data_IF_586192270671
#
_entry.id   IF_586192270671
#
_cell.length_a   1.000
_cell.length_b   1.000
_cell.length_c   1.000
_cell.angle_alpha   90.00
_cell.angle_beta   90.00
_cell.angle_gamma   90.00
#
_symmetry.space_group_name_H-M   'P 1'
#
loop_
_entity.id
_entity.type
_entity.pdbx_description
1 polymer ?
#
# COMPACT_ATOMS: atom_id res chain seq x y z
N UNK A 1 9.26 -0.05 -6.04
CA UNK A 1 9.22 0.26 -5.49
C UNK A 1 7.31 -0.04 -4.73
N UNK A 2 7.08 0.04 -3.45
CA UNK A 2 6.08 -0.89 -2.92
C UNK A 2 4.65 -0.37 -2.32
N UNK A 3 3.75 -1.14 -2.78
CA UNK A 3 2.51 -0.82 -2.67
C UNK A 3 1.62 -1.81 -1.96
N UNK A 4 0.86 -1.37 -1.08
CA UNK A 4 -0.13 -1.86 -0.09
C UNK A 4 -1.42 -1.77 -0.28
N UNK A 5 -2.28 -3.14 -0.34
CA UNK A 5 -3.29 -3.38 -0.73
C UNK A 5 -4.01 -4.19 0.69
N UNK A 6 -4.85 -3.38 1.23
CA UNK A 6 -5.51 -3.54 2.80
C UNK A 6 -6.93 -4.06 2.43
N UNK A 7 -7.17 -5.57 2.77
CA UNK A 7 -8.56 -5.68 2.77
C UNK A 7 -9.04 -6.45 3.86
N UNK A 8 -9.76 -6.17 4.52
CA UNK A 8 -11.24 -6.44 6.15
C UNK A 8 -11.75 -7.70 5.26
N UNK A 9 -12.33 -8.90 5.50
CA UNK A 9 -13.04 -9.50 5.07
C UNK A 9 -14.38 -9.85 5.91
N UNK A 10 -15.52 -9.84 5.10
CA UNK A 10 -16.59 -10.17 5.57
C UNK A 10 -17.09 -10.96 7.06
N UNK A 11 -17.47 -10.55 8.15
CA UNK A 11 -17.46 -11.39 9.34
C UNK A 11 -19.19 -11.25 9.89
N UNK A 12 -19.63 -12.53 9.71
CA UNK A 12 -20.79 -12.78 10.30
C UNK A 12 -20.66 -13.11 11.46
N UNK A 13 -20.91 -12.41 12.67
CA UNK A 13 -20.72 -12.53 14.36
C UNK A 13 -20.59 -13.51 14.17
N UNK A 14 -20.16 -15.10 15.05
CA UNK A 14 -20.07 -15.54 16.28
C UNK A 14 -18.75 -15.16 17.08
N UNK A 15 -18.77 -15.56 18.43
CA UNK A 15 -18.82 -15.18 19.49
C UNK A 15 -17.08 -15.62 19.87
N UNK A 16 -16.25 -14.83 20.54
CA UNK A 16 -14.94 -15.08 20.91
C UNK A 16 -13.75 -14.58 20.37
N UNK A 17 -13.04 -13.70 20.27
CA UNK A 17 -12.31 -13.27 22.04
C UNK A 17 -12.44 -11.98 22.25
N UNK A 18 -12.83 -11.33 23.38
CA UNK A 18 -12.23 -9.96 24.07
C UNK A 18 -12.12 -10.19 25.20
N UNK A 19 -10.76 -9.47 25.49
CA UNK A 19 -10.63 -8.54 26.35
C UNK A 19 -9.96 -8.44 27.42
N UNK A 20 -9.66 -7.58 28.36
CA UNK A 20 -9.10 -6.12 28.29
C UNK A 20 -8.01 -5.30 28.78
N UNK A 21 -7.69 -4.24 28.76
CA UNK A 21 -7.19 -2.96 29.68
C UNK A 21 -5.53 -3.24 29.96
N UNK A 22 -4.73 -1.88 30.00
CA UNK A 22 -4.74 -0.46 30.07
C UNK A 22 -4.23 0.51 28.92
N UNK A 23 -4.08 1.73 28.05
CA UNK A 23 -5.21 2.89 28.57
C UNK A 23 -4.30 4.05 28.88
N UNK A 24 -4.94 4.89 27.34
CA UNK A 24 -5.33 6.19 27.43
C UNK A 24 -3.97 7.55 27.55
N UNK A 25 -3.88 8.58 27.12
CA UNK A 25 -3.69 9.38 25.86
C UNK A 25 -2.45 10.17 26.35
N UNK A 26 -2.04 10.48 24.88
CA UNK A 26 -1.03 11.85 24.77
C UNK A 26 -0.93 12.76 23.38
N UNK A 27 -1.74 13.28 23.13
CA UNK A 27 -2.03 14.35 22.09
C UNK A 27 -1.35 15.64 22.42
N UNK A 28 -0.49 16.18 22.15
CA UNK A 28 -0.16 17.39 22.29
C UNK A 28 0.10 18.15 20.74
N UNK A 29 -0.81 18.96 20.49
CA UNK A 29 -0.31 20.10 19.50
C UNK A 29 1.04 21.16 19.11
N UNK A 30 1.55 21.67 18.39
CA UNK A 30 2.69 22.64 18.77
C UNK A 30 3.32 23.69 19.98
N UNK A 31 4.15 23.38 20.32
CA UNK A 31 4.50 24.61 21.13
C UNK A 31 5.20 25.23 20.49
N UNK A 32 4.83 26.36 20.02
CA UNK A 32 5.66 27.39 19.47
C UNK A 32 6.09 27.74 21.29
N UNK A 33 7.40 28.42 21.57
CA UNK A 33 7.94 28.93 22.16
C UNK A 33 9.50 28.83 22.51
N UNK A 34 10.39 29.60 21.76
CA UNK A 34 11.75 29.48 22.24
C UNK A 34 12.08 29.92 21.29
N UNK A 35 12.77 31.76 20.67
CA UNK A 35 13.64 31.66 20.15
C UNK A 35 14.75 31.53 21.34
N UNK A 36 15.56 31.03 20.60
CA UNK A 36 17.26 31.31 21.34
C UNK A 36 17.77 32.52 20.83
N UNK A 37 17.58 33.54 22.23
CA UNK A 37 18.55 34.74 21.55
C UNK A 37 19.80 34.32 22.65
N UNK A 38 20.57 33.43 22.33
CA UNK A 38 22.21 33.23 22.97
C UNK A 38 22.39 31.97 21.91
N UNK A 39 22.68 32.71 21.12
CA UNK A 39 24.22 32.28 20.37
C UNK A 39 24.86 33.11 19.56
N UNK A 40 26.02 34.09 20.38
CA UNK A 40 27.07 35.25 19.37
C UNK A 40 28.05 34.53 19.13
N UNK A 41 28.21 33.23 18.36
CA UNK A 41 29.55 32.87 17.93
C UNK A 41 28.90 31.36 17.18
N UNK A 42 27.69 31.47 16.47
CA UNK A 42 27.69 30.31 15.43
C UNK A 42 26.74 30.96 14.14
N UNK A 43 27.34 31.68 13.23
CA UNK A 43 26.31 32.28 12.00
C UNK A 43 25.96 30.90 11.48
N UNK A 44 24.80 30.95 11.96
CA UNK A 44 23.58 29.99 11.35
C UNK A 44 23.45 30.22 9.57
N UNK A 45 23.96 29.71 8.81
CA UNK A 45 24.62 29.82 7.67
C UNK A 45 23.37 29.45 6.47
N UNK A 46 22.51 28.61 7.11
CA UNK A 46 21.64 28.07 6.58
C UNK A 46 20.32 28.98 5.85
N UNK A 47 20.14 28.76 5.18
CA UNK A 47 19.08 29.76 4.47
C UNK A 47 17.63 29.40 4.79
N UNK A 48 16.32 29.30 4.11
CA UNK A 48 15.09 28.84 5.07
C UNK A 48 14.82 27.78 4.22
N UNK A 49 14.85 26.77 5.54
CA UNK A 49 14.25 25.35 6.17
C UNK A 49 12.77 25.58 5.83
N UNK A 50 12.11 24.99 4.96
CA UNK A 50 10.33 25.16 4.64
C UNK A 50 9.97 23.88 5.86
N UNK A 51 10.21 22.77 5.46
CA UNK A 51 9.75 21.56 6.30
C UNK A 51 11.40 20.76 6.95
N UNK A 52 12.01 21.74 8.07
CA UNK A 52 12.69 21.28 8.56
C UNK A 52 13.89 21.94 9.28
N UNK A 53 14.24 22.03 10.40
CA UNK A 53 15.56 22.86 10.92
C UNK A 53 16.70 22.96 10.76
N UNK A 54 17.60 24.51 11.24
CA UNK A 54 18.78 24.08 10.64
C UNK A 54 19.41 24.02 11.27
N UNK A 55 20.41 22.77 11.30
CA UNK A 55 21.84 22.49 12.06
C UNK A 55 22.71 22.41 11.21
N UNK A 56 24.09 22.79 11.76
CA UNK A 56 25.40 22.95 11.30
C UNK A 56 25.52 23.49 9.65
N UNK A 57 24.95 24.32 9.75
CA UNK A 57 24.74 25.25 8.42
C UNK A 57 23.85 24.44 7.39
N UNK A 58 23.17 23.43 7.77
CA UNK A 58 22.58 22.95 6.33
C UNK A 58 21.18 22.85 7.18
N UNK A 59 19.91 22.62 6.25
CA UNK A 59 18.44 22.08 6.47
C UNK A 59 18.72 20.77 6.57
N UNK A 60 18.21 20.44 8.26
CA UNK A 60 17.90 18.87 8.58
C UNK A 60 16.09 18.66 8.31
N UNK A 61 15.95 18.15 7.06
CA UNK A 61 14.31 18.44 6.37
C UNK A 61 14.30 16.75 7.54
N UNK A 62 12.53 17.41 8.16
CA UNK A 62 11.28 16.32 8.06
C UNK A 62 11.37 15.15 7.32
N UNK A 63 10.98 14.00 8.07
CA UNK A 63 10.57 12.42 7.37
C UNK A 63 9.65 13.14 6.43
N UNK A 64 9.91 12.63 5.33
CA UNK A 64 9.24 12.70 3.99
C UNK A 64 9.79 14.26 2.83
N UNK A 65 10.92 14.52 3.36
CA UNK A 65 11.70 15.60 2.08
C UNK A 65 12.91 16.15 2.23
N UNK A 66 13.26 16.71 1.82
CA UNK A 66 14.76 16.39 0.84
C UNK A 66 15.08 17.88 0.12
N UNK A 67 15.68 18.20 -0.14
CA UNK A 67 16.75 19.15 -1.08
C UNK A 67 17.21 20.22 0.02
N UNK A 68 18.08 21.56 -0.53
CA UNK A 68 18.48 22.47 0.50
C UNK A 68 17.64 23.27 1.30
N UNK A 69 16.79 23.34 1.11
CA UNK A 69 15.64 23.76 2.05
C UNK A 69 14.66 23.17 2.45
N UNK A 70 15.19 21.87 1.96
CA UNK A 70 13.17 20.87 2.72
C UNK A 70 12.24 21.15 1.93
N UNK A 71 12.16 21.51 0.43
CA UNK A 71 11.01 21.86 0.02
C UNK A 71 10.33 20.84 -1.24
N UNK A 72 10.95 20.13 -1.24
CA UNK A 72 10.98 18.48 -1.86
C UNK A 72 10.59 18.03 -1.48
N UNK A 73 9.41 17.06 -1.86
CA UNK A 73 8.70 15.13 -1.21
C UNK A 73 9.45 15.00 -1.44
N UNK A 74 9.88 13.67 -0.92
CA UNK A 74 10.30 12.48 -1.68
C UNK A 74 9.38 11.69 -2.66
N UNK A 75 9.78 11.13 -3.29
CA UNK A 75 9.28 10.75 -4.69
C UNK A 75 8.28 8.79 -4.16
N UNK A 76 8.18 8.52 -2.76
CA UNK A 76 7.46 7.29 -2.62
C UNK A 76 8.05 7.00 -1.04
N UNK A 77 7.31 6.12 -0.38
CA UNK A 77 7.11 5.64 0.74
C UNK A 77 8.66 5.25 1.09
N UNK A 78 8.98 4.30 0.05
CA UNK A 78 10.25 3.26 0.05
C UNK A 78 10.93 4.52 0.12
N UNK A 79 11.41 5.93 -0.86
CA UNK A 79 12.40 6.22 -1.08
C UNK A 79 12.22 7.44 0.36
N UNK A 80 11.39 7.81 1.57
CA UNK A 80 11.66 7.99 3.07
C UNK A 80 12.40 6.96 3.84
N UNK A 81 11.82 5.74 3.71
CA UNK A 81 12.65 4.76 4.32
C UNK A 81 14.11 4.60 4.18
N UNK A 82 14.49 4.89 2.62
CA UNK A 82 15.92 4.67 2.43
C UNK A 82 16.23 5.85 3.18
N UNK A 83 15.83 7.31 3.25
CA UNK A 83 16.62 8.08 3.57
C UNK A 83 16.55 8.47 4.63
N UNK A 84 15.36 7.99 5.84
CA UNK A 84 15.68 7.54 7.32
C UNK A 84 15.20 6.39 7.61
N UNK A 85 15.98 5.56 7.78
CA UNK A 85 15.75 4.23 7.92
C UNK A 85 15.06 4.29 9.16
N UNK A 86 15.06 5.27 10.37
CA UNK A 86 14.03 5.16 11.74
C UNK A 86 12.67 5.97 11.35
N UNK A 87 12.21 6.37 10.35
CA UNK A 87 10.99 6.99 9.72
C UNK A 87 9.94 6.45 10.27
N UNK A 88 9.26 6.82 10.87
CA UNK A 88 7.80 5.65 11.53
C UNK A 88 6.48 5.91 10.63
N UNK A 89 5.69 4.67 10.94
CA UNK A 89 4.03 4.94 10.36
C UNK A 89 3.82 5.48 9.79
N UNK A 90 3.03 6.83 9.12
CA UNK A 90 2.39 7.39 8.76
C UNK A 90 1.91 8.13 7.70
N UNK A 91 1.17 9.13 7.76
CA UNK A 91 0.99 9.48 6.56
C UNK A 91 1.99 10.82 6.04
N UNK A 92 2.08 10.61 5.00
CA UNK A 92 3.43 11.18 4.20
C UNK A 92 2.78 12.03 3.12
N UNK A 93 3.52 13.27 2.20
CA UNK A 93 3.39 13.77 1.13
C UNK A 93 4.65 13.47 0.59
N UNK A 94 4.32 13.20 -0.78
CA UNK A 94 4.91 12.17 -1.90
C UNK A 94 5.14 13.36 -2.98
N UNK A 95 6.18 13.43 -4.15
CA UNK A 95 5.81 13.70 -5.11
C UNK A 95 6.50 12.66 -6.34
N UNK A 96 6.04 12.08 -6.57
CA UNK A 96 6.52 10.71 -7.49
C UNK A 96 7.36 11.65 -8.67
N UNK A 97 7.05 12.30 -9.41
CA UNK A 97 7.83 13.22 -10.68
C UNK A 97 8.46 14.61 -10.76
N UNK A 98 8.30 15.04 -9.04
CA UNK A 98 9.06 16.12 -8.55
C UNK A 98 8.97 17.00 -8.88
N UNK A 99 8.92 18.36 -8.52
CA UNK A 99 8.63 19.55 -8.80
C UNK A 99 8.88 19.96 -10.29
N UNK A 100 7.74 20.63 -10.13
CA UNK A 100 7.13 21.46 -11.48
C UNK A 100 6.28 20.17 -12.52
N UNK A 101 6.56 19.55 -11.73
CA UNK A 101 5.10 18.06 -12.95
C UNK A 101 3.90 17.91 -12.23
N UNK A 102 3.21 17.01 -11.61
CA UNK A 102 1.89 16.78 -11.30
C UNK A 102 2.10 17.16 -9.67
N UNK A 103 0.69 17.78 -9.39
CA UNK A 103 1.07 18.46 -7.62
C UNK A 103 0.96 16.76 -6.85
N UNK A 104 1.81 16.81 -5.56
CA UNK A 104 2.40 16.36 -4.49
C UNK A 104 0.57 15.91 -3.55
N UNK A 105 0.58 14.43 -3.46
CA UNK A 105 -0.15 14.08 -2.38
C UNK A 105 -0.02 13.19 -1.47
N UNK A 106 -1.06 13.19 -0.33
CA UNK A 106 -0.44 12.50 0.52
C UNK A 106 -0.86 10.75 0.90
N UNK A 107 0.16 9.64 1.28
CA UNK A 107 -0.29 8.79 1.47
C UNK A 107 0.20 8.47 2.68
N UNK A 108 -0.45 7.15 3.22
CA UNK A 108 0.03 6.51 3.80
C UNK A 108 1.24 5.02 4.23
N UNK A 109 2.01 5.39 4.67
CA UNK A 109 3.75 4.38 4.47
C UNK A 109 3.53 3.80 5.95
N UNK A 110 3.60 2.86 5.13
CA UNK A 110 3.86 1.73 6.57
C UNK A 110 5.93 1.02 6.15
N UNK A 111 6.57 1.59 7.27
CA UNK A 111 8.08 2.06 6.83
C UNK A 111 8.25 0.68 8.34
N UNK A 112 7.58 -0.03 8.71
CA UNK A 112 8.07 -1.00 9.66
C UNK A 112 7.84 -2.57 9.23
N UNK A 113 6.14 -2.73 9.00
CA UNK A 113 5.53 -4.05 8.54
C UNK A 113 6.43 -4.62 7.27
N UNK A 114 6.86 -5.74 6.76
CA UNK A 114 7.22 -6.63 6.33
C UNK A 114 8.66 -5.73 5.35
N UNK A 115 9.42 -5.17 5.98
CA UNK A 115 10.77 -4.61 5.59
C UNK A 115 10.62 -2.97 4.92
N UNK A 116 9.04 -2.64 4.94
CA UNK A 116 8.81 -0.98 5.57
C UNK A 116 9.18 -0.80 3.47
N UNK A 117 8.68 0.70 3.50
CA UNK A 117 8.49 1.54 2.11
C UNK A 117 7.06 1.40 1.59
N UNK A 118 6.28 0.91 2.28
CA UNK A 118 5.04 0.22 1.73
C UNK A 118 3.71 1.40 1.78
N UNK A 119 3.49 1.92 0.14
CA UNK A 119 2.64 2.95 0.30
C UNK A 119 1.26 2.05 0.12
N UNK A 120 0.12 2.52 0.59
CA UNK A 120 -1.49 2.51 0.88
C UNK A 120 -2.10 2.72 -0.30
N UNK A 121 -2.16 2.02 -1.48
CA UNK A 121 -3.21 2.25 -2.47
C UNK A 121 -4.20 2.18 -2.76
N UNK A 122 -5.07 0.96 -2.15
CA UNK A 122 -6.07 0.27 -1.99
C UNK A 122 -6.69 -0.10 -0.52
N UNK A 123 -8.06 0.35 -0.16
CA UNK A 123 -8.73 -0.65 0.85
C UNK A 123 -9.71 -0.95 0.72
N UNK A 124 -10.59 -1.96 1.15
CA UNK A 124 -11.85 -1.60 1.34
C UNK A 124 -12.43 -2.71 2.99
N UNK A 125 -13.67 -2.79 3.00
CA UNK A 125 -13.58 -3.41 4.85
C UNK A 125 -14.58 -4.70 4.53
N UNK A 126 -15.91 -4.59 3.88
CA UNK A 126 -16.44 -5.64 3.94
C UNK A 126 -16.98 -6.02 2.77
N UNK A 127 -17.68 -5.02 1.74
CA UNK A 127 -18.26 -4.99 0.70
C UNK A 127 -17.15 -5.14 -0.86
N UNK A 128 -17.69 -5.80 -1.71
CA UNK A 128 -16.88 -5.66 -3.08
C UNK A 128 -17.17 -3.82 -3.57
N UNK A 129 -16.26 -4.13 -4.46
CA UNK A 129 -16.38 -2.48 -4.85
C UNK A 129 -16.59 -2.59 -6.87
N UNK A 130 -16.94 -1.22 -7.36
CA UNK A 130 -17.08 -1.19 -8.36
C UNK A 130 -15.38 -0.56 -8.74
N UNK A 131 -14.96 -1.17 -9.37
CA UNK A 131 -13.66 -1.00 -10.51
C UNK A 131 -13.90 -0.01 -11.24
N UNK A 132 -12.80 1.30 -10.80
CA UNK A 132 -12.59 2.69 -11.00
C UNK A 132 -11.21 3.26 -11.38
N UNK A 133 -10.92 3.75 -12.50
CA UNK A 133 -9.74 4.73 -12.43
C UNK A 133 -9.46 5.60 -11.49
N UNK A 134 -10.63 6.23 -11.00
CA UNK A 134 -10.60 7.61 -10.02
C UNK A 134 -10.17 7.35 -8.49
N UNK A 135 -9.71 8.57 -7.87
CA UNK A 135 -9.66 8.28 -6.74
C UNK A 135 -10.75 8.31 -5.73
N UNK A 136 -11.15 7.45 -4.87
CA UNK A 136 -12.33 7.30 -4.04
C UNK A 136 -11.84 7.02 -2.94
N UNK A 137 -12.95 8.15 -1.74
CA UNK A 137 -12.53 7.56 -0.22
C UNK A 137 -11.49 8.14 0.25
N UNK A 138 -10.83 8.03 1.48
CA UNK A 138 -9.82 8.55 2.39
C UNK A 138 -8.86 7.26 2.11
N UNK A 139 -7.65 7.37 1.73
CA UNK A 139 -6.92 6.45 1.52
C UNK A 139 -5.75 6.45 2.27
N UNK A 140 -5.24 7.67 2.66
CA UNK A 140 -4.49 8.28 3.68
C UNK A 140 -4.46 8.44 5.03
N UNK A 141 -5.11 7.07 6.00
CA UNK A 141 -4.98 6.83 6.95
C UNK A 141 -4.45 5.88 7.42
N UNK A 142 -4.07 5.21 8.52
CA UNK A 142 -3.61 4.18 8.98
C UNK A 142 -4.57 3.09 8.79
N UNK A 143 -5.76 3.26 9.67
CA UNK A 143 -6.88 2.31 9.50
C UNK A 143 -7.67 1.96 8.26
N UNK A 144 -8.31 0.85 7.81
CA UNK A 144 -8.78 -0.02 6.85
C UNK A 144 -10.32 0.24 7.39
N UNK A 145 -11.07 1.04 6.62
CA UNK A 145 -12.43 1.20 7.24
C UNK A 145 -13.89 1.21 6.17
N UNK A 146 -13.13 2.30 4.90
CA UNK A 146 -14.49 2.30 4.12
C UNK A 146 -13.39 2.09 2.74
N UNK A 147 -13.92 1.51 1.26
CA UNK A 147 -13.62 1.42 0.68
C UNK A 147 -13.01 2.95 0.35
N UNK A 148 -11.32 2.68 -0.46
CA UNK A 148 -10.90 4.14 -0.69
C UNK A 148 -9.27 3.61 -1.55
N UNK A 149 -9.08 4.87 -2.52
CA UNK A 149 -8.06 4.08 -3.40
C UNK A 149 -7.75 5.19 -3.86
N UNK A 150 -6.57 5.57 -4.23
CA UNK A 150 -5.62 6.46 -4.77
C UNK A 150 -6.30 6.47 -6.75
N UNK A 151 -6.10 7.43 -7.47
CA UNK A 151 -6.51 7.23 -8.91
C UNK A 151 -5.44 6.46 -9.29
N UNK A 152 -5.60 5.56 -10.34
CA UNK A 152 -4.97 4.81 -11.12
C UNK A 152 -3.41 5.99 -11.49
N UNK A 153 -3.84 7.08 -12.08
CA UNK A 153 -2.42 8.25 -12.88
C UNK A 153 -1.44 8.10 -11.24
N UNK A 154 -1.55 8.24 -10.58
CA UNK A 154 -1.24 8.49 -8.70
C UNK A 154 -0.04 7.56 -8.49
N UNK A 155 -1.07 6.36 -8.58
CA UNK A 155 -0.65 4.96 -8.50
C UNK A 155 1.00 4.72 -9.77
N UNK A 156 0.25 4.68 -11.16
CA UNK A 156 1.06 5.13 -12.39
C UNK A 156 2.22 5.89 -12.16
N UNK A 157 2.12 6.96 -11.70
CA UNK A 157 3.61 8.26 -11.43
C UNK A 157 4.23 7.93 -10.21
N UNK A 158 4.03 6.64 -9.55
CA UNK A 158 4.93 6.34 -8.75
C UNK A 158 5.59 5.44 -9.38
N UNK A 159 7.28 5.30 -9.68
CA UNK A 159 7.89 4.57 -10.13
C UNK A 159 8.97 4.11 -10.04
N UNK A 160 9.96 3.10 -10.70
CA UNK A 160 10.93 2.53 -9.18
C UNK A 160 11.06 1.49 -11.10
N UNK A 161 12.28 0.52 -10.58
CA UNK A 161 12.46 -0.91 -11.79
C UNK A 161 11.22 -1.88 -11.48
N UNK A 162 10.62 -2.53 -10.53
CA UNK A 162 9.93 -3.19 -10.58
C UNK A 162 8.56 -2.62 -9.25
N UNK A 163 7.45 -3.12 -9.43
CA UNK A 163 6.10 -2.78 -9.02
C UNK A 163 5.72 -4.02 -8.12
N UNK A 164 6.10 -3.67 -6.99
CA UNK A 164 5.85 -4.71 -5.81
C UNK A 164 4.38 -4.54 -5.20
N UNK A 165 3.15 -5.51 -4.82
CA UNK A 165 2.47 -5.26 -4.12
C UNK A 165 2.22 -6.41 -3.00
N UNK A 166 1.86 -5.80 -1.88
CA UNK A 166 1.22 -6.71 -0.78
C UNK A 166 0.04 -6.40 -1.00
N UNK A 167 -0.90 -7.67 -0.79
CA UNK A 167 -2.34 -8.25 -0.18
C UNK A 167 -2.23 -8.79 1.26
N UNK A 168 -2.85 -7.73 1.85
CA UNK A 168 -3.22 -8.19 3.16
C UNK A 168 -4.53 -8.35 3.89
N UNK A 169 -5.12 -10.03 4.29
CA UNK A 169 -6.42 -9.74 4.48
C UNK A 169 -6.67 -10.27 6.09
N UNK A 170 -7.61 -9.97 6.76
CA UNK A 170 -7.47 -10.10 8.24
C UNK A 170 -7.73 -11.68 8.13
N UNK A 171 -8.08 -12.53 7.53
CA UNK A 171 -8.69 -14.12 7.35
C UNK A 171 -7.14 -14.95 7.64
N UNK A 172 -6.51 -14.32 6.96
CA UNK A 172 -4.71 -15.09 6.87
C UNK A 172 -4.09 -14.39 7.72
N UNK A 173 -3.26 -15.55 8.14
CA UNK A 173 -2.04 -15.10 8.48
C UNK A 173 -0.74 -14.76 7.53
N UNK A 174 -0.51 -15.59 6.44
CA UNK A 174 -0.28 -15.32 5.46
C UNK A 174 -0.37 -13.77 4.00
N UNK A 175 0.68 -13.44 3.46
CA UNK A 175 0.29 -11.99 2.71
C UNK A 175 0.72 -12.59 1.44
N UNK A 176 -0.14 -12.54 0.05
CA UNK A 176 0.01 -12.27 -0.89
C UNK A 176 1.32 -11.31 -1.55
N UNK A 177 2.34 -11.11 -2.03
CA UNK A 177 3.21 -10.71 -2.76
C UNK A 177 3.47 -11.00 -3.58
N UNK A 178 3.22 -9.99 -5.23
CA UNK A 178 3.10 -9.92 -6.50
C UNK A 178 4.38 -8.95 -6.78
N UNK A 179 5.23 -9.16 -7.90
CA UNK A 179 6.28 -8.02 -8.47
C UNK A 179 6.13 -8.26 -9.74
N UNK A 180 5.82 -6.89 -10.82
CA UNK A 180 5.59 -6.92 -12.22
C UNK A 180 6.84 -5.68 -12.65
N UNK A 181 6.97 -5.96 -13.67
CA UNK A 181 7.77 -4.99 -14.46
C UNK A 181 6.76 -3.60 -14.19
N UNK A 182 7.71 -2.45 -13.82
CA UNK A 182 7.10 -1.20 -13.99
C UNK A 182 6.65 -0.16 -15.00
N UNK A 183 6.86 -1.03 -16.65
CA UNK A 183 6.35 -1.05 -17.70
C UNK A 183 4.94 -1.23 -17.40
N UNK A 184 4.32 -2.17 -16.54
CA UNK A 184 2.72 -2.34 -16.40
C UNK A 184 2.04 -1.44 -15.23
N UNK A 185 1.25 -1.02 -16.40
CA UNK A 185 0.99 0.19 -15.66
C UNK A 185 -0.45 -0.64 -14.81
N UNK A 186 -0.98 -0.12 -13.48
CA UNK A 186 -1.76 -0.52 -12.80
C UNK A 186 -2.92 0.22 -13.57
N UNK A 187 -4.18 -0.90 -13.52
CA UNK A 187 -5.51 -0.52 -14.13
C UNK A 187 -6.40 -1.27 -13.62
N UNK A 188 -6.92 -0.32 -12.47
CA UNK A 188 -8.08 -0.96 -11.75
C UNK A 188 -9.74 -1.68 -12.40
N UNK A 189 -9.49 -1.41 -13.58
CA UNK A 189 -10.73 -1.50 -14.29
C UNK A 189 -10.44 -2.53 -15.35
N UNK A 190 -9.48 -3.26 -15.33
CA UNK A 190 -9.20 -4.45 -15.97
C UNK A 190 -8.64 -5.77 -14.81
N UNK A 191 -8.61 -6.91 -15.33
CA UNK A 191 -8.94 -8.08 -14.93
C UNK A 191 -7.26 -7.84 -14.46
N UNK A 192 -7.10 -8.33 -13.04
CA UNK A 192 -5.60 -8.76 -12.18
C UNK A 192 -5.53 -7.33 -11.95
N UNK A 193 -6.32 -6.16 -11.73
CA UNK A 193 -5.59 -5.07 -11.82
C UNK A 193 -4.40 -4.69 -13.31
N UNK A 194 -5.13 -5.14 -14.29
CA UNK A 194 -4.32 -5.15 -15.77
C UNK A 194 -3.06 -6.13 -15.74
N UNK A 195 -2.55 -6.83 -14.96
CA UNK A 195 -1.87 -7.71 -14.82
C UNK A 195 -2.16 -8.88 -15.15
N UNK A 196 -3.69 -9.36 -15.80
CA UNK A 196 -3.94 -10.27 -16.71
C UNK A 196 -3.51 -10.41 -18.15
N UNK A 197 -2.81 -11.33 -18.64
CA UNK A 197 -1.88 -12.07 -19.77
C UNK A 197 -0.51 -10.87 -19.59
N UNK A 198 -0.37 -10.53 -18.06
CA UNK A 198 1.50 -10.21 -18.15
C UNK A 198 2.52 -11.44 -17.46
N UNK A 199 3.81 -11.43 -17.42
CA UNK A 199 4.15 -11.89 -16.39
C UNK A 199 4.45 -11.57 -15.09
N UNK A 200 4.38 -12.61 -14.48
CA UNK A 200 4.14 -12.18 -12.52
C UNK A 200 5.16 -12.96 -11.69
N UNK A 201 5.65 -12.23 -10.92
CA UNK A 201 6.32 -13.16 -9.92
C UNK A 201 5.19 -12.82 -8.49
N UNK A 202 5.10 -14.28 -8.23
CA UNK A 202 4.45 -14.10 -6.83
C UNK A 202 4.98 -15.01 -5.75
N UNK A 203 4.18 -14.72 -4.50
CA UNK A 203 4.42 -15.55 -3.36
C UNK A 203 3.80 -15.43 -2.57
N UNK A 204 3.41 -16.48 -1.28
CA UNK A 204 2.37 -16.50 -0.71
C UNK A 204 2.97 -16.69 0.71
N UNK A 205 3.76 -16.05 1.99
CA UNK A 205 3.78 -16.01 2.92
C UNK A 205 3.59 -15.38 3.68
N UNK A 206 4.22 -15.48 5.21
CA UNK A 206 3.38 -14.70 6.57
C UNK A 206 4.16 -13.66 6.51
N UNK A 207 5.61 -13.40 6.42
CA UNK A 207 6.22 -11.78 5.44
C UNK A 207 7.28 -12.28 4.91
N UNK A 208 7.43 -11.14 4.60
CA UNK A 208 8.14 -10.54 3.33
C UNK A 208 9.25 -11.05 3.34
N UNK A 209 10.13 -11.53 4.50
CA UNK A 209 11.52 -12.24 4.51
C UNK A 209 11.47 -13.53 4.24
N UNK A 210 10.20 -14.57 4.49
CA UNK A 210 10.13 -16.08 4.07
C UNK A 210 9.57 -15.96 2.55
N UNK A 211 9.49 -14.68 2.19
CA UNK A 211 9.01 -14.82 0.29
C UNK A 211 10.55 -15.17 -0.68
N UNK A 212 11.37 -16.01 0.23
CA UNK A 212 12.34 -16.42 -0.58
C UNK A 212 12.29 -17.45 -1.95
N UNK A 213 11.36 -18.34 -2.06
CA UNK A 213 10.82 -18.73 -3.38
C UNK A 213 9.80 -18.72 -4.20
N UNK A 214 10.04 -17.43 -5.26
CA UNK A 214 8.96 -16.73 -6.28
C UNK A 214 8.89 -17.81 -7.35
N UNK A 215 7.88 -17.79 -7.70
CA UNK A 215 7.33 -18.69 -8.76
C UNK A 215 6.91 -17.32 -10.04
N UNK A 216 7.14 -17.10 -11.17
CA UNK A 216 7.39 -16.74 -12.46
C UNK A 216 5.93 -17.38 -12.76
N UNK A 217 4.77 -16.83 -12.99
CA UNK A 217 3.97 -16.78 -14.09
C UNK A 217 4.30 -16.23 -15.27
N UNK A 218 3.58 -16.53 -16.28
CA UNK A 218 3.54 -15.88 -17.69
C UNK A 218 2.26 -16.07 -18.16
N UNK A 219 1.63 -15.08 -18.16
CA UNK A 219 0.54 -14.69 -19.18
C UNK A 219 -0.69 -15.33 -18.16
N UNK A 220 -0.86 -14.82 -17.04
CA UNK A 220 -1.53 -15.44 -15.72
C UNK A 220 -3.07 -14.72 -16.27
N UNK A 221 -4.09 -15.46 -16.44
CA UNK A 221 -5.53 -15.13 -16.92
C UNK A 221 -6.15 -14.55 -15.38
N UNK A 222 -5.71 -14.32 -13.97
CA UNK A 222 -6.47 -13.40 -13.32
C UNK A 222 -5.08 -13.86 -11.75
N UNK A 223 -5.31 -12.77 -11.12
CA UNK A 223 -4.83 -13.01 -9.99
C UNK A 223 -5.56 -14.06 -8.77
N UNK A 224 -5.09 -15.40 -8.91
CA UNK A 224 -5.42 -16.34 -8.21
C UNK A 224 -4.80 -17.28 -7.08
N UNK A 225 -4.33 -16.69 -6.13
CA UNK A 225 -3.26 -17.87 -5.41
C UNK A 225 -3.19 -19.28 -5.92
N UNK A 226 -4.12 -19.92 -5.58
CA UNK A 226 -4.49 -21.25 -5.59
C UNK A 226 -4.33 -21.53 -7.00
N UNK A 227 -4.32 -20.87 -7.76
CA UNK A 227 -4.08 -21.49 -9.55
C UNK A 227 -2.29 -20.66 -9.77
N UNK A 228 -2.21 -19.65 -8.97
CA UNK A 228 -0.66 -19.31 -9.07
C UNK A 228 0.21 -20.53 -8.74
N UNK A 229 -0.07 -20.75 -7.21
CA UNK A 229 1.01 -22.43 -6.62
C UNK A 229 0.41 -23.72 -7.45
N UNK A 230 0.59 -24.27 -8.30
CA UNK A 230 0.83 -25.53 -8.33
C UNK A 230 -0.23 -26.19 -7.40
N UNK A 231 -1.11 -26.37 -5.98
CA UNK A 231 -1.01 -26.98 -5.49
C UNK A 231 -1.35 -28.37 -5.46
N UNK A 232 -0.85 -29.19 -5.03
CA UNK A 232 -1.23 -30.71 -5.36
C UNK A 232 -2.39 -31.21 -4.95
N UNK A 233 -3.35 -31.45 -6.11
CA UNK A 233 -4.37 -31.47 -5.60
C UNK A 233 -4.80 -32.45 -4.28
N UNK A 234 -5.40 -32.25 -3.41
CA UNK A 234 -5.40 -33.14 -2.09
C UNK A 234 -5.44 -32.39 -1.14
N UNK A 235 -4.93 -30.97 -0.81
CA UNK A 235 -4.76 -29.48 -0.14
C UNK A 235 -6.32 -29.59 -0.47
N UNK A 236 -7.53 -29.28 0.92
CA UNK A 236 -8.92 -29.31 0.38
C UNK A 236 -9.17 -27.32 -0.57
N UNK A 237 -9.50 -27.07 -1.03
CA UNK A 237 -10.40 -25.77 -1.89
C UNK A 237 -10.19 -25.06 -0.57
N UNK A 238 -10.10 -23.48 -0.35
CA UNK A 238 -10.93 -22.80 0.32
C UNK A 238 -10.59 -22.46 1.61
N UNK A 239 -8.75 -22.42 2.52
CA UNK A 239 -8.82 -22.30 2.99
C UNK A 239 -8.61 -20.23 3.08
N UNK A 240 -9.11 -19.81 4.54
CA UNK A 240 -8.31 -18.53 4.60
C UNK A 240 -7.29 -17.94 4.04
N UNK A 241 -6.03 -18.79 3.70
CA UNK A 241 -4.96 -18.16 3.26
C UNK A 241 -5.35 -17.64 1.64
N UNK A 242 -6.26 -18.39 0.97
CA UNK A 242 -6.46 -18.29 -0.47
C UNK A 242 -6.48 -16.50 -1.10
N UNK A 243 -5.30 -15.63 -1.20
CA UNK A 243 -5.83 -14.56 -1.85
C UNK A 243 -6.42 -14.90 -3.35
N UNK A 244 -7.48 -13.90 -3.75
CA UNK A 244 -8.05 -13.45 -5.33
C UNK A 244 -8.23 -12.28 -5.50
N UNK A 245 -8.09 -11.69 -6.96
CA UNK A 245 -8.93 -10.73 -7.44
C UNK A 245 -9.71 -11.01 -8.87
N UNK A 246 -10.93 -10.63 -8.46
CA UNK A 246 -11.14 -10.29 -10.01
C UNK A 246 -12.83 -10.05 -9.73
N UNK A 247 -13.50 -9.33 -11.18
CA UNK A 247 -14.94 -9.19 -11.15
C UNK A 247 -15.40 -9.42 -12.20
N UNK A 248 -17.00 -10.15 -12.42
CA UNK A 248 -17.47 -10.19 -13.80
C UNK A 248 -17.86 -8.96 -14.86
N UNK A 249 -16.72 -9.00 -15.66
CA UNK A 249 -16.91 -8.52 -16.61
C UNK A 249 -18.08 -8.84 -17.89
N UNK A 250 -18.71 -8.37 -18.19
CA UNK A 250 -19.83 -8.66 -19.22
C UNK A 250 -19.43 -8.85 -20.62
N UNK A 251 -18.31 -8.83 -21.17
CA UNK A 251 -17.10 -9.15 -22.20
C UNK A 251 -16.56 -10.38 -22.17
N UNK A 252 -16.29 -11.40 -21.80
CA UNK A 252 -16.13 -12.87 -21.04
C UNK A 252 -17.14 -13.46 -20.73
N UNK A 253 -17.43 -14.66 -21.77
CA UNK A 253 -18.47 -15.89 -21.77
C UNK A 253 -17.75 -17.04 -21.36
N UNK A 254 -16.44 -16.51 -20.91
CA UNK A 254 -15.51 -17.69 -19.66
C UNK A 254 -15.93 -17.58 -18.11
N UNK A 255 -16.60 -18.46 -17.69
CA UNK A 255 -16.91 -18.42 -15.99
C UNK A 255 -14.86 -17.90 -15.45
N UNK A 256 -15.31 -16.82 -15.35
CA UNK A 256 -14.63 -16.40 -13.95
C UNK A 256 -14.99 -15.83 -13.01
N UNK A 257 -14.37 -16.20 -11.53
CA UNK A 257 -15.38 -16.18 -10.61
C UNK A 257 -15.45 -14.71 -9.87
N UNK A 258 -17.01 -14.69 -9.77
CA UNK A 258 -17.59 -13.25 -9.37
C UNK A 258 -16.77 -13.42 -7.60
N UNK A 259 -17.12 -12.07 -7.09
CA UNK A 259 -17.20 -12.09 -5.74
C UNK A 259 -18.10 -13.08 -5.29
N UNK A 260 -17.22 -13.87 -4.27
CA UNK A 260 -18.40 -14.89 -3.78
C UNK A 260 -18.25 -14.67 -2.29
N UNK A 261 -19.21 -14.41 -1.22
CA UNK A 261 -20.35 -14.96 -1.78
C UNK A 261 -21.64 -14.14 -2.72
N UNK A 262 -21.28 -12.99 -2.29
CA UNK A 262 -22.30 -12.14 -3.23
C UNK A 262 -22.97 -12.18 -4.78
N UNK A 263 -22.16 -12.64 -5.42
CA UNK A 263 -22.21 -13.35 -6.70
C UNK A 263 -22.64 -11.85 -7.81
N UNK A 264 -22.57 -10.83 -7.06
CA UNK A 264 -21.93 -9.18 -7.48
C UNK A 264 -21.50 -8.89 -8.71
N UNK A 265 -22.14 -8.99 -10.10
CA UNK A 265 -21.51 -9.00 -11.47
C UNK A 265 -21.12 -7.39 -11.12
N UNK A 266 -20.12 -7.18 -11.75
CA UNK A 266 -19.63 -5.60 -11.81
C UNK A 266 -18.92 -5.06 -10.81
N UNK A 267 -18.35 -5.86 -10.13
CA UNK A 267 -17.59 -5.64 -8.69
C UNK A 267 -16.42 -6.59 -8.12
N UNK A 268 -15.58 -5.97 -7.98
CA UNK A 268 -14.30 -6.33 -7.30
C UNK A 268 -13.84 -7.02 -6.12
N UNK A 269 -13.42 -7.84 -5.25
CA UNK A 269 -12.81 -8.14 -4.23
C UNK A 269 -11.54 -8.58 -4.30
N UNK A 270 -10.91 -8.69 -3.18
CA UNK A 270 -9.54 -9.25 -2.88
C UNK A 270 -10.08 -10.37 -1.17
N UNK A 271 -10.37 -11.46 -1.53
CA UNK A 271 -10.47 -12.44 -0.40
C UNK A 271 -9.80 -12.97 0.32
N UNK A 272 -9.49 -13.22 1.30
CA UNK A 272 -8.29 -14.18 1.80
C UNK A 272 -9.08 -15.29 2.37
N UNK A 273 -9.61 -16.24 1.16
CA UNK A 273 -10.13 -17.48 2.11
C UNK A 273 -12.20 -17.42 1.97
N UNK A 274 -12.12 -18.51 2.12
CA UNK A 274 -13.69 -18.88 1.92
C UNK A 274 -14.33 -19.54 3.67
N UNK A 275 -15.21 -18.97 4.37
CA UNK A 275 -16.26 -19.89 4.71
C UNK A 275 -17.53 -19.02 4.70
#
# INVERSE_FOLDING_TARGET
MRMWIGAFAFAIALAGCADPANGDPGFIAPGRDGGDTDDSNMPDNCGVCEHGECAEANCQCEAGWQGASCAEPLTSCRAILVADPAAPNGVYTIDPDGVGGNDEFAVYCDQTTDGGGWMKILQYKDQPYTPTRNAAGTIATPTVSDFAKLADARINAVHGNVREYRLNGSLSEKKLFLAVDDTLEFDDTKLGWGMAGHDVTFCLATDYAGCTATVALSGIAVIDSLKMVSMPVGETDNACDRYFTDWYSADNTNRIPGCYPDQVSGKRCVSAGWY
#
